data_IF_243107797955
#
_entry.id   IF_243107797955
#
_cell.length_a   1.000
_cell.length_b   1.000
_cell.length_c   1.000
_cell.angle_alpha   90.00
_cell.angle_beta   90.00
_cell.angle_gamma   90.00
#
_symmetry.space_group_name_H-M   'P 1'
#
loop_
_entity.id
_entity.type
_entity.pdbx_description
1 polymer ?
#
# COMPACT_ATOMS: atom_id res chain seq x y z
N UNK A 1 16.76 5.05 -12.55
CA UNK A 1 16.29 5.03 -10.95
C UNK A 1 16.89 4.95 -9.62
N UNK A 2 17.03 5.47 -8.76
CA UNK A 2 17.80 5.20 -7.68
C UNK A 2 17.54 5.67 -6.34
N UNK A 3 17.48 4.48 -5.50
CA UNK A 3 17.27 4.38 -3.69
C UNK A 3 17.55 5.12 -3.37
N UNK A 4 17.05 6.04 -2.77
CA UNK A 4 17.08 7.36 -1.77
C UNK A 4 15.99 6.62 -0.33
N UNK A 5 17.02 6.91 1.07
CA UNK A 5 16.47 6.72 2.28
C UNK A 5 15.99 8.50 2.49
N UNK A 6 15.04 8.30 3.44
CA UNK A 6 13.87 9.53 3.63
C UNK A 6 14.22 9.40 5.35
N UNK A 7 13.60 10.30 5.78
CA UNK A 7 14.07 11.07 6.92
C UNK A 7 13.68 9.45 8.21
N UNK A 8 12.34 9.21 8.12
CA UNK A 8 12.29 8.26 9.07
C UNK A 8 12.66 6.90 8.77
N UNK A 9 14.13 6.97 7.61
CA UNK A 9 14.61 5.58 7.65
C UNK A 9 14.06 4.57 6.46
N UNK A 10 12.64 4.63 6.10
CA UNK A 10 12.82 4.15 4.81
C UNK A 10 13.30 4.56 3.83
N UNK A 11 13.03 3.34 2.73
CA UNK A 11 13.77 3.59 1.02
C UNK A 11 12.22 3.71 0.30
N UNK A 12 12.71 4.86 -0.25
CA UNK A 12 11.94 5.80 -1.81
C UNK A 12 12.92 5.09 -3.19
N UNK A 13 11.88 5.54 -3.85
CA UNK A 13 12.70 5.68 -4.98
C UNK A 13 12.62 6.60 -5.92
N UNK A 14 13.58 7.27 -6.38
CA UNK A 14 13.88 8.28 -7.11
C UNK A 14 13.62 8.07 -8.68
N UNK A 15 12.61 8.68 -9.47
CA UNK A 15 12.51 8.76 -11.18
C UNK A 15 13.49 9.74 -11.83
N UNK A 16 14.71 9.41 -12.26
CA UNK A 16 15.61 9.87 -12.99
C UNK A 16 15.01 10.95 -14.72
N UNK A 17 13.82 10.66 -14.49
CA UNK A 17 12.56 11.31 -16.21
C UNK A 17 11.68 12.79 -15.25
N UNK A 18 11.64 12.19 -14.07
CA UNK A 18 10.65 13.52 -13.38
C UNK A 18 11.34 14.06 -12.43
N UNK A 19 12.55 13.77 -11.73
CA UNK A 19 13.24 14.23 -10.61
C UNK A 19 12.41 14.59 -9.36
N UNK A 20 11.27 13.15 -9.41
CA UNK A 20 10.35 13.32 -8.09
C UNK A 20 10.82 11.68 -7.37
N UNK A 21 10.57 11.67 -6.10
CA UNK A 21 10.79 10.35 -5.28
C UNK A 21 8.95 10.37 -5.08
N UNK A 22 9.24 8.64 -5.48
CA UNK A 22 7.74 8.03 -5.23
C UNK A 22 6.83 8.08 -3.90
N UNK A 23 7.70 8.74 -2.39
CA UNK A 23 7.17 8.75 -1.42
C UNK A 23 8.30 10.02 -1.01
N UNK A 24 7.59 10.88 -0.29
CA UNK A 24 8.13 12.13 0.56
C UNK A 24 9.63 12.14 1.24
N UNK A 25 10.25 12.58 1.53
CA UNK A 25 11.81 12.49 2.41
C UNK A 25 11.43 12.68 3.17
N UNK A 26 9.90 12.70 3.60
CA UNK A 26 9.56 12.74 5.05
C UNK A 26 9.54 11.09 6.07
N UNK A 27 9.19 9.98 5.51
CA UNK A 27 8.87 8.85 5.48
C UNK A 27 7.76 8.28 5.01
N UNK A 28 7.95 7.08 3.69
CA UNK A 28 7.12 6.44 3.37
C UNK A 28 6.21 6.11 4.24
N UNK A 29 6.47 4.94 6.04
CA UNK A 29 5.28 4.64 6.79
C UNK A 29 4.70 5.95 7.45
N UNK A 30 5.60 7.07 7.61
CA UNK A 30 4.45 8.03 8.62
C UNK A 30 3.88 8.71 7.59
N UNK A 31 4.11 8.62 6.73
CA UNK A 31 3.14 9.33 5.24
C UNK A 31 1.59 8.72 4.98
N UNK A 32 1.93 7.51 4.84
CA UNK A 32 0.85 6.37 4.70
C UNK A 32 0.13 6.37 6.02
N UNK A 33 0.77 6.53 6.86
CA UNK A 33 -0.13 6.13 8.30
C UNK A 33 -1.18 7.49 8.46
N UNK A 34 -0.29 8.92 7.92
CA UNK A 34 -0.73 10.18 8.56
C UNK A 34 -1.87 10.46 7.07
N UNK A 35 -1.91 10.02 6.28
CA UNK A 35 -1.91 10.98 5.26
C UNK A 35 -3.33 9.89 5.17
N UNK A 36 -2.45 8.66 4.15
CA UNK A 36 -3.67 7.74 3.65
C UNK A 36 -4.75 6.80 4.91
N UNK A 37 -4.64 6.71 5.58
CA UNK A 37 -4.97 5.98 6.95
C UNK A 37 -6.02 6.85 7.85
N UNK A 38 -5.19 7.87 8.34
CA UNK A 38 -5.76 8.84 9.03
C UNK A 38 -6.39 9.94 8.65
N UNK A 39 -6.10 10.35 7.56
CA UNK A 39 -6.90 11.63 6.79
C UNK A 39 -7.63 11.14 5.76
N UNK A 40 -7.46 10.23 5.01
CA UNK A 40 -8.10 9.57 4.38
C UNK A 40 -9.23 8.75 4.76
N UNK A 41 -9.00 7.30 5.01
CA UNK A 41 -9.75 6.11 4.85
C UNK A 41 -10.61 6.52 6.43
N UNK A 42 -9.37 6.72 7.55
CA UNK A 42 -10.81 7.05 8.94
C UNK A 42 -11.75 8.05 8.77
N UNK A 43 -10.91 9.28 8.48
CA UNK A 43 -11.92 10.42 7.89
C UNK A 43 -13.55 9.68 7.59
N UNK A 44 -13.07 9.19 5.98
CA UNK A 44 -13.91 9.09 5.33
C UNK A 44 -15.22 7.73 5.98
N UNK A 45 -14.61 7.15 7.27
CA UNK A 45 -15.37 6.43 7.85
C UNK A 45 -16.35 6.77 8.57
N UNK A 46 -15.99 8.01 9.14
CA UNK A 46 -16.60 8.76 10.35
C UNK A 46 -18.09 9.36 9.09
N UNK A 47 -17.23 9.84 8.06
CA UNK A 47 -18.62 10.67 7.21
C UNK A 47 -19.84 9.18 6.80
N UNK A 48 -19.32 7.88 6.67
CA UNK A 48 -20.18 6.76 6.47
C UNK A 48 -20.26 5.51 7.33
N UNK A 49 -20.93 5.97 8.73
CA UNK A 49 -20.47 5.04 9.75
C UNK A 49 -21.39 4.06 9.31
N UNK A 50 -20.67 2.84 9.83
CA UNK A 50 -21.07 0.90 9.49
C UNK A 50 -21.30 0.76 8.21
N UNK A 51 -21.28 1.72 7.02
CA UNK A 51 -20.91 1.26 5.51
C UNK A 51 -19.75 0.41 5.43
N UNK A 52 -19.75 -0.57 4.57
CA UNK A 52 -18.40 -1.04 3.84
C UNK A 52 -18.12 0.02 3.04
N UNK A 53 -16.44 -0.26 3.21
CA UNK A 53 -15.59 1.13 2.42
C UNK A 53 -14.99 0.89 0.88
N UNK A 54 -14.98 1.23 0.03
CA UNK A 54 -14.03 0.75 -1.32
C UNK A 54 -13.02 1.87 -1.56
N UNK A 55 -11.73 1.32 -1.57
CA UNK A 55 -10.51 2.17 -1.89
C UNK A 55 -10.01 1.72 -3.19
N UNK A 56 -9.69 3.03 -4.07
CA UNK A 56 -9.23 2.70 -5.48
C UNK A 56 -7.30 3.67 -5.35
N UNK A 57 -6.33 2.98 -5.56
CA UNK A 57 -5.39 3.65 -5.96
C UNK A 57 -4.61 3.28 -6.76
N UNK A 58 -4.48 4.24 -7.39
CA UNK A 58 -3.61 4.42 -8.90
C UNK A 58 -1.74 4.70 -8.50
N UNK A 59 -1.13 3.94 -8.76
CA UNK A 59 0.32 3.53 -8.43
C UNK A 59 0.63 2.81 -7.23
N UNK A 60 -0.24 1.81 -6.96
CA UNK A 60 -0.06 1.09 -5.57
C UNK A 60 1.52 0.49 -5.55
N UNK A 61 2.25 0.42 -6.66
CA UNK A 61 3.96 0.11 -5.81
C UNK A 61 3.88 -1.09 -4.99
N UNK A 62 4.37 -0.72 -3.54
CA UNK A 62 4.81 -1.93 -3.14
C UNK A 62 3.40 -2.15 -1.86
N UNK A 63 2.31 -1.93 -2.20
CA UNK A 63 1.28 -2.32 -1.32
C UNK A 63 1.44 -1.33 -0.25
N UNK A 64 2.07 -0.66 0.48
CA UNK A 64 1.95 -0.33 1.55
C UNK A 64 0.56 0.18 2.24
N UNK A 65 -0.16 0.89 1.40
CA UNK A 65 -1.52 1.75 1.75
C UNK A 65 -2.34 0.44 1.79
N UNK A 66 -2.45 -0.36 0.96
CA UNK A 66 -3.16 -1.66 1.18
C UNK A 66 -2.65 -2.26 2.04
N UNK A 67 -1.76 -2.69 2.81
CA UNK A 67 -1.89 -4.00 3.90
C UNK A 67 -1.81 -2.57 5.02
N UNK A 68 -1.98 -1.49 5.40
CA UNK A 68 -2.33 -0.48 5.90
C UNK A 68 -3.70 -0.35 6.18
N UNK A 69 -4.48 -0.20 5.07
CA UNK A 69 -5.61 -0.50 5.28
C UNK A 69 -6.63 -1.38 5.21
N UNK A 70 -5.85 -2.94 5.20
CA UNK A 70 -6.57 -4.01 5.10
C UNK A 70 -6.05 -4.45 7.16
N UNK A 71 -5.06 -3.49 7.31
CA UNK A 71 -4.54 -3.97 9.29
C UNK A 71 -5.92 -2.86 10.04
N UNK A 72 -6.14 -1.50 9.06
CA UNK A 72 -7.62 -0.66 9.70
C UNK A 72 -9.02 -1.30 9.60
N UNK A 73 -8.73 -1.89 8.67
CA UNK A 73 -9.67 -3.03 8.43
C UNK A 73 -10.39 -3.95 9.38
N UNK A 74 -9.15 -4.80 10.04
CA UNK A 74 -9.11 -5.92 10.98
C UNK A 74 -9.33 -4.60 12.14
N UNK A 75 -8.85 -3.67 12.64
CA UNK A 75 -8.75 -3.34 13.71
C UNK A 75 -10.58 -2.53 14.24
N UNK A 76 -10.64 -2.07 12.96
CA UNK A 76 -12.10 -1.45 12.95
C UNK A 76 -13.46 -2.57 12.91
N UNK A 77 -12.81 -3.63 12.50
CA UNK A 77 -14.18 -4.99 11.95
C UNK A 77 -14.99 -3.90 11.28
N UNK A 78 -14.68 -3.57 9.98
CA UNK A 78 -15.35 -3.02 9.49
C UNK A 78 -14.83 -3.05 7.39
N UNK A 79 -15.60 -3.69 7.15
CA UNK A 79 -15.17 -4.38 5.64
C UNK A 79 -14.69 -3.38 4.47
N UNK A 80 -13.91 -3.62 4.22
CA UNK A 80 -12.98 -2.92 3.29
C UNK A 80 -12.31 -3.63 1.82
N UNK A 81 -12.94 -3.01 0.71
CA UNK A 81 -12.16 -3.36 -0.09
C UNK A 81 -11.63 -2.51 -0.77
N UNK A 82 -10.31 -3.02 -1.25
CA UNK A 82 -8.98 -2.69 -1.83
C UNK A 82 -8.70 -2.59 -2.91
N UNK A 83 -8.67 -1.49 -3.87
CA UNK A 83 -8.27 -2.04 -5.59
C UNK A 83 -6.86 -1.24 -5.85
N UNK A 84 -5.88 -2.31 -5.82
CA UNK A 84 -4.68 -1.24 -6.10
C UNK A 84 -4.26 -1.51 -7.70
N UNK A 85 -4.37 -0.39 -8.66
CA UNK A 85 -3.79 -0.41 -10.00
C UNK A 85 -2.28 -0.17 -9.70
N UNK A 86 -1.55 -0.44 -10.77
CA UNK A 86 -0.47 -0.17 -11.07
C UNK A 86 0.09 -1.43 -12.58
N UNK A 87 1.25 -0.50 -13.14
CA UNK A 87 1.23 -0.75 -14.15
C UNK A 87 2.00 -2.70 -14.43
N UNK A 88 3.06 -2.44 -13.20
CA UNK A 88 3.53 -4.18 -12.42
C UNK A 88 3.72 -3.99 -11.26
N UNK A 89 3.70 -5.67 -10.65
CA UNK A 89 4.41 -5.81 -8.95
C UNK A 89 5.92 -5.12 -9.55
N UNK A 90 6.38 -4.55 -8.17
CA UNK A 90 7.76 -4.47 -8.36
C UNK A 90 8.55 -5.81 -8.42
N UNK A 91 9.54 -6.60 -8.87
CA UNK A 91 10.44 -7.18 -9.03
C UNK A 91 10.26 -8.06 -7.56
N UNK A 92 10.43 -9.06 -6.79
CA UNK A 92 10.04 -9.75 -5.80
C UNK A 92 11.63 -9.58 -4.69
N UNK A 93 12.49 -9.32 -5.47
CA UNK A 93 14.06 -8.97 -4.86
C UNK A 93 13.57 -7.45 -4.27
N UNK A 94 13.81 -6.94 -5.29
CA UNK A 94 13.73 -4.84 -4.83
C UNK A 94 12.75 -5.13 -3.50
N UNK A 95 11.45 -5.78 -4.01
CA UNK A 95 10.11 -5.47 -2.59
C UNK A 95 10.89 -6.16 -1.78
N UNK A 96 11.40 -7.27 -1.68
CA UNK A 96 12.00 -7.88 -0.22
C UNK A 96 13.03 -7.16 0.30
N UNK A 97 13.86 -6.93 -0.11
CA UNK A 97 15.31 -5.64 0.01
C UNK A 97 14.76 -3.90 0.68
N UNK A 98 12.65 -3.90 -0.11
CA UNK A 98 12.19 -2.61 0.29
C UNK A 98 11.80 -2.93 1.73
N UNK A 99 10.99 -4.01 1.99
CA UNK A 99 10.65 -4.83 3.13
C UNK A 99 11.50 -4.86 4.44
N UNK A 100 12.53 -5.52 3.82
CA UNK A 100 13.10 -5.48 5.05
C UNK A 100 13.75 -4.44 5.58
N UNK A 101 13.68 -3.21 5.55
CA UNK A 101 13.86 -1.81 5.78
C UNK A 101 13.27 -1.24 6.33
N UNK A 102 12.10 -1.47 6.76
CA UNK A 102 10.70 -1.51 7.15
C UNK A 102 10.97 -0.58 8.79
N UNK A 103 10.14 0.12 9.24
CA UNK A 103 10.22 0.13 10.98
C UNK A 103 9.77 -0.90 11.81
N UNK A 104 10.59 -1.17 12.93
CA UNK A 104 9.99 -1.84 14.06
C UNK A 104 8.74 -2.06 13.62
N UNK A 105 8.26 -0.69 14.15
CA UNK A 105 6.98 -0.31 14.20
C UNK A 105 5.51 -1.30 13.59
N UNK A 106 6.36 -2.12 12.24
CA UNK A 106 5.72 -2.52 11.48
C UNK A 106 5.99 -4.12 11.23
N UNK A 107 6.48 -4.68 12.34
CA UNK A 107 7.09 -6.24 11.83
C UNK A 107 6.47 -6.57 12.47
N UNK A 108 5.37 -6.77 12.79
CA UNK A 108 3.47 -7.50 13.64
C UNK A 108 3.25 -7.53 12.33
N UNK A 109 3.75 -7.09 10.95
CA UNK A 109 2.84 -6.80 9.66
C UNK A 109 3.62 -8.13 8.83
N UNK A 110 4.12 -8.34 9.30
CA UNK A 110 5.46 -9.41 7.88
C UNK A 110 4.67 -10.35 7.48
N UNK A 111 4.18 -11.24 8.68
CA UNK A 111 2.73 -12.24 8.01
C UNK A 111 2.42 -11.92 6.53
N UNK A 112 1.57 -10.61 7.09
CA UNK A 112 0.37 -9.90 6.19
C UNK A 112 0.68 -9.60 4.71
N UNK A 113 2.26 -8.53 4.92
CA UNK A 113 2.86 -8.28 3.84
C UNK A 113 2.99 -9.41 2.86
N UNK A 114 3.93 -10.38 3.47
CA UNK A 114 4.17 -11.59 2.58
C UNK A 114 2.99 -12.57 2.13
N UNK A 115 1.84 -12.85 2.59
CA UNK A 115 0.88 -13.50 2.20
C UNK A 115 -0.01 -12.37 1.10
N UNK A 116 0.04 -10.57 1.23
CA UNK A 116 -0.53 -10.41 0.64
C UNK A 116 -0.30 -10.13 -1.10
N UNK A 117 1.63 -9.98 -1.00
CA UNK A 117 2.22 -10.13 -1.87
C UNK A 117 1.72 -11.20 -2.57
N UNK A 118 2.05 -12.38 -1.87
CA UNK A 118 2.02 -13.80 -2.89
C UNK A 118 0.74 -13.89 -3.21
N UNK A 119 -0.51 -13.51 -2.51
CA UNK A 119 -2.03 -13.48 -3.41
C UNK A 119 -1.45 -12.55 -4.86
N UNK A 120 -1.12 -11.58 -4.73
CA UNK A 120 -1.21 -10.40 -6.21
C UNK A 120 -0.11 -11.49 -6.90
N UNK A 121 1.36 -11.91 -6.59
CA UNK A 121 1.72 -12.94 -7.57
C UNK A 121 1.00 -13.89 -8.34
N UNK A 122 0.40 -14.63 -7.40
CA UNK A 122 -0.35 -15.60 -7.76
C UNK A 122 -1.87 -14.99 -8.74
N UNK A 123 -1.85 -13.86 -8.97
CA UNK A 123 -3.12 -13.25 -9.97
C UNK A 123 -4.46 -12.99 -8.76
N UNK A 124 -4.56 -13.28 -7.18
CA UNK A 124 -5.48 -13.49 -6.73
C UNK A 124 -5.57 -12.29 -5.50
N UNK A 125 -7.00 -11.67 -5.22
CA UNK A 125 -6.71 -10.92 -4.34
C UNK A 125 -6.51 -11.50 -2.89
N UNK A 126 -6.05 -10.85 -1.94
CA UNK A 126 -6.12 -11.04 -0.59
C UNK A 126 -7.21 -11.10 0.54
N UNK A 127 -7.86 -11.93 1.11
CA UNK A 127 -8.88 -11.86 1.64
C UNK A 127 -8.71 -11.77 3.40
N UNK A 128 -9.33 -10.98 3.97
CA UNK A 128 -9.45 -11.57 5.59
C UNK A 128 -11.06 -11.36 5.82
N UNK A 129 -11.69 -11.50 6.77
CA UNK A 129 -12.99 -11.71 6.93
C UNK A 129 -13.60 -9.99 7.17
N UNK A 130 -12.61 -9.05 7.01
CA UNK A 130 -12.91 -7.62 7.30
C UNK A 130 -12.13 -6.97 5.94
N UNK A 131 -11.93 -7.45 5.13
CA UNK A 131 -11.23 -6.95 3.95
C UNK A 131 -11.03 -7.78 3.18
N UNK A 132 -11.06 -7.19 1.82
CA UNK A 132 -10.33 -8.07 0.50
C UNK A 132 -9.56 -7.10 -0.27
N UNK A 133 -8.08 -7.30 -0.92
CA UNK A 133 -7.22 -6.65 -1.50
C UNK A 133 -6.73 -7.08 -2.33
N UNK A 134 -6.78 -6.53 -3.76
CA UNK A 134 -6.92 -6.99 -5.28
C UNK A 134 -5.75 -5.98 -5.77
N UNK A 135 -4.63 -6.61 -6.59
CA UNK A 135 -3.87 -5.57 -7.40
C UNK A 135 -4.64 -6.01 -8.79
N UNK A 136 -4.61 -4.87 -9.94
CA UNK A 136 -4.97 -4.64 -11.03
C UNK A 136 -3.83 -4.27 -11.82
N UNK A 137 -3.27 -5.30 -12.65
CA UNK A 137 -2.16 -4.85 -13.65
C UNK A 137 -3.19 -3.66 -14.75
N UNK A 138 -2.49 -2.84 -15.11
CA UNK A 138 -3.16 -2.03 -15.86
C UNK A 138 -1.98 -0.71 -16.03
N UNK A 139 -1.93 0.08 -17.47
CA UNK A 139 -1.60 1.55 -17.89
C UNK A 139 -2.69 2.27 -17.60
N UNK A 140 -2.40 3.05 -17.19
CA UNK A 140 -3.33 4.84 -17.93
C UNK A 140 -3.64 4.90 -18.74
N UNK A 141 -2.56 4.58 -19.82
CA UNK A 141 -3.00 5.04 -21.35
C UNK A 141 -4.44 3.46 -22.13
N UNK A 142 -4.39 2.62 -21.66
CA UNK A 142 -5.24 1.44 -22.00
C UNK A 142 -6.34 1.78 -21.80
N UNK A 143 -7.18 2.89 -21.02
CA UNK A 143 -8.21 2.88 -20.35
C UNK A 143 -9.16 3.81 -21.59
N UNK A 144 -9.31 3.51 -22.54
CA UNK A 144 -10.29 4.22 -23.07
C UNK A 144 -11.81 3.95 -23.26
#
# INVERSE_FOLDING_TARGET
MERVLTRDGSPTLRSDVWDCAYHSLHGAWAEAKHVYIQSGLHAQSLCQPGNPLTILEMGAGTGLNALLAVKWAHAAERPVTYYGLDAALPEASVWESWWSARPESAKDLDPWARAMRNAWEEGKAWQTPWSTASWIQGEAASWR
#
